data_IF_609031273146
#
_entry.id   IF_609031273146
#
_cell.length_a   1.000
_cell.length_b   1.000
_cell.length_c   1.000
_cell.angle_alpha   90.00
_cell.angle_beta   90.00
_cell.angle_gamma   90.00
#
_symmetry.space_group_name_H-M   'P 1'
#
loop_
_entity.id
_entity.type
_entity.pdbx_description
1 polymer ?
#
# COMPACT_ATOMS: atom_id res chain seq x y z
N UNK A 1 -19.88 18.60 8.79
CA UNK A 1 -18.96 17.62 9.27
C UNK A 1 -19.31 17.35 10.74
N UNK A 2 -19.37 15.45 11.09
CA UNK A 2 -19.77 15.07 11.71
C UNK A 2 -19.13 15.32 13.02
N UNK A 3 -17.62 14.93 13.29
CA UNK A 3 -16.68 15.11 14.42
C UNK A 3 -16.81 16.59 14.42
N UNK A 4 -17.41 17.89 14.01
CA UNK A 4 -17.52 19.09 15.06
C UNK A 4 -16.17 19.39 14.46
N UNK A 5 -14.74 19.27 13.89
CA UNK A 5 -13.71 19.71 13.67
C UNK A 5 -13.78 20.48 12.34
N UNK A 6 -12.87 21.66 12.88
CA UNK A 6 -12.95 22.53 11.93
C UNK A 6 -11.23 22.18 10.91
N UNK A 7 -11.00 22.40 9.75
CA UNK A 7 -10.01 22.23 8.83
C UNK A 7 -8.89 22.87 9.31
N UNK A 8 -8.77 24.03 9.64
CA UNK A 8 -7.56 24.32 10.47
C UNK A 8 -7.15 24.02 11.26
N UNK A 9 -8.04 23.06 12.51
CA UNK A 9 -7.57 22.14 13.47
C UNK A 9 -6.45 20.94 13.20
N UNK A 10 -6.51 20.87 12.05
CA UNK A 10 -5.81 19.79 11.65
C UNK A 10 -4.26 19.48 11.75
N UNK A 11 -3.78 18.33 12.26
CA UNK A 11 -1.99 19.05 12.25
C UNK A 11 -1.55 18.33 10.89
N UNK A 12 -2.26 17.85 10.01
CA UNK A 12 -2.08 17.70 8.42
C UNK A 12 -3.25 17.01 7.74
N UNK A 13 -2.75 16.94 6.12
CA UNK A 13 -4.30 16.07 5.15
C UNK A 13 -3.70 15.10 4.75
N UNK A 14 -3.55 14.00 5.09
CA UNK A 14 -3.12 12.64 4.40
C UNK A 14 -3.86 12.21 3.45
N UNK A 15 -3.48 11.83 2.11
CA UNK A 15 -4.09 10.75 0.94
C UNK A 15 -3.82 9.91 0.57
N UNK A 16 -4.46 9.34 -0.29
CA UNK A 16 -3.74 7.65 -1.12
C UNK A 16 -2.86 8.50 -2.13
N UNK A 17 -1.89 8.12 -1.63
CA UNK A 17 -0.72 8.64 -3.07
C UNK A 17 -0.52 7.35 -4.64
N UNK A 18 -1.46 6.52 -4.50
CA UNK A 18 -1.22 5.24 -5.60
C UNK A 18 -0.27 4.27 -4.69
N UNK A 19 -0.14 3.35 -5.58
CA UNK A 19 -0.51 3.06 -6.77
C UNK A 19 -1.57 2.83 -6.99
N UNK A 20 -2.54 3.01 -8.06
CA UNK A 20 -4.39 3.00 -8.47
C UNK A 20 -4.84 3.22 -9.70
N UNK A 21 -5.64 3.54 -9.85
CA UNK A 21 -6.98 4.15 -11.01
C UNK A 21 -6.29 5.74 -11.35
N UNK A 22 -5.41 5.41 -12.39
CA UNK A 22 -4.87 7.35 -12.65
C UNK A 22 -6.08 7.93 -12.45
N UNK A 23 -7.15 8.17 -12.55
CA UNK A 23 -7.87 9.53 -12.27
C UNK A 23 -8.27 9.56 -10.73
N UNK A 24 -8.39 8.38 -10.17
CA UNK A 24 -8.76 8.76 -8.72
C UNK A 24 -7.37 9.10 -7.88
N UNK A 25 -6.35 9.10 -8.30
CA UNK A 25 -5.19 8.95 -7.63
C UNK A 25 -5.27 10.52 -7.95
N UNK A 26 -5.17 11.00 -9.19
CA UNK A 26 -4.49 12.62 -9.60
C UNK A 26 -5.60 13.41 -8.61
N UNK A 27 -7.46 12.80 -8.80
CA UNK A 27 -8.38 13.59 -8.07
C UNK A 27 -7.83 13.98 -7.04
N UNK A 28 -7.36 12.55 -5.72
CA UNK A 28 -7.39 12.70 -4.48
C UNK A 28 -6.24 13.64 -4.24
N UNK A 29 -5.21 14.00 -4.95
CA UNK A 29 -3.66 14.61 -4.92
C UNK A 29 -4.07 16.27 -5.25
N UNK A 30 -4.72 16.32 -6.45
CA UNK A 30 -5.17 17.76 -6.48
C UNK A 30 -6.61 18.59 -5.71
N UNK A 31 -7.45 17.60 -4.28
CA UNK A 31 -8.05 18.05 -3.50
C UNK A 31 -7.75 17.96 -2.15
N UNK A 32 -6.56 17.50 -2.28
CA UNK A 32 -5.62 17.35 -0.66
C UNK A 32 -4.59 19.02 -0.74
N UNK A 33 -3.83 18.62 -2.58
CA UNK A 33 -3.45 20.14 -2.71
C UNK A 33 -3.70 21.48 -2.04
N UNK A 34 -5.32 21.45 -2.86
CA UNK A 34 -6.62 22.82 -2.73
C UNK A 34 -6.31 22.96 -1.25
N UNK A 35 -7.20 21.70 -0.82
CA UNK A 35 -7.23 21.95 0.98
C UNK A 35 -6.18 22.44 1.80
N UNK A 36 -4.94 21.26 1.59
CA UNK A 36 -3.65 21.86 2.45
C UNK A 36 -3.24 23.28 1.96
N UNK A 37 -3.25 23.94 0.90
CA UNK A 37 -2.98 25.24 0.51
C UNK A 37 -3.71 26.16 1.60
N UNK A 38 -5.02 26.04 1.09
CA UNK A 38 -6.43 27.12 1.46
C UNK A 38 -6.20 26.76 3.07
N UNK A 39 -5.96 25.98 3.77
CA UNK A 39 -6.18 25.75 5.28
C UNK A 39 -4.21 26.26 6.08
N UNK A 40 -3.37 26.52 5.02
CA UNK A 40 -2.17 26.34 5.18
C UNK A 40 -1.47 25.34 6.41
N UNK A 41 -1.95 24.34 5.94
CA UNK A 41 -1.47 22.79 6.18
C UNK A 41 -0.55 22.24 5.29
N UNK A 42 0.34 21.22 6.00
CA UNK A 42 1.29 20.38 5.17
C UNK A 42 0.46 18.97 5.07
N UNK A 43 1.08 17.94 3.89
CA UNK A 43 0.56 16.75 3.66
C UNK A 43 0.94 15.79 3.91
N UNK A 44 0.95 14.95 4.08
CA UNK A 44 1.00 13.05 4.38
C UNK A 44 0.49 12.10 3.00
N UNK A 45 1.28 11.86 2.14
CA UNK A 45 1.12 11.22 0.75
C UNK A 45 1.76 9.64 1.72
N UNK A 46 0.47 8.87 1.60
CA UNK A 46 0.57 7.06 1.89
C UNK A 46 0.22 6.40 0.85
N UNK A 47 1.28 4.90 0.68
CA UNK A 47 0.78 4.43 -0.36
C UNK A 47 -0.73 3.65 -0.29
N UNK A 48 -0.95 3.13 -1.33
CA UNK A 48 -2.53 2.44 -1.36
C UNK A 48 -1.97 1.13 -1.32
N UNK A 49 -0.80 0.52 -1.60
CA UNK A 49 -0.70 -0.94 -1.37
C UNK A 49 -0.01 -0.96 0.16
N UNK A 50 0.71 0.13 1.44
CA UNK A 50 0.56 0.25 2.03
C UNK A 50 -0.41 0.03 3.42
N UNK A 51 -1.47 0.93 2.72
CA UNK A 51 -2.51 0.99 3.49
C UNK A 51 -4.13 -0.05 3.81
N UNK A 52 -3.02 -0.57 2.48
CA UNK A 52 -4.15 -2.01 2.29
C UNK A 52 -3.77 -3.25 3.10
N UNK A 53 -1.99 -3.15 3.29
CA UNK A 53 -1.14 -4.06 4.06
C UNK A 53 -1.83 -4.36 5.30
N UNK A 54 -1.97 -2.71 5.94
CA UNK A 54 -1.80 -1.99 7.30
C UNK A 54 -3.25 -2.41 7.48
N UNK A 55 -4.83 -2.14 6.97
CA UNK A 55 -5.75 -3.09 6.95
C UNK A 55 -5.89 -5.06 7.24
N UNK A 56 -5.44 -5.27 6.48
CA UNK A 56 -4.97 -7.21 6.78
C UNK A 56 -4.50 -6.83 8.13
N UNK A 57 -3.12 -6.78 8.31
CA UNK A 57 -2.41 -6.70 9.83
C UNK A 57 -3.13 -5.95 10.84
N UNK A 58 -4.33 -5.30 10.58
CA UNK A 58 -5.17 -4.93 11.71
C UNK A 58 -6.43 -5.95 12.38
N UNK A 59 -6.16 -7.13 11.17
CA UNK A 59 -7.62 -8.22 10.99
C UNK A 59 -8.82 -7.67 10.50
N UNK A 60 -8.52 -7.12 9.79
CA UNK A 60 -10.15 -7.55 9.03
C UNK A 60 -10.62 -8.54 7.86
N UNK A 61 -9.60 -9.88 8.99
CA UNK A 61 -10.05 -11.00 9.31
C UNK A 61 -10.97 -10.56 10.39
N UNK A 62 -12.06 -10.49 10.20
CA UNK A 62 -13.33 -10.32 11.67
C UNK A 62 -13.67 -11.82 11.84
N UNK A 63 -12.58 -12.71 11.75
CA UNK A 63 -12.32 -14.74 12.22
C UNK A 63 -11.30 -14.43 13.13
N UNK A 64 -11.09 -15.54 14.09
CA UNK A 64 -10.20 -15.66 14.80
C UNK A 64 -9.42 -16.20 14.88
N UNK A 65 -8.81 -15.57 13.65
CA UNK A 65 -7.48 -16.16 12.94
C UNK A 65 -6.09 -15.28 13.64
N UNK A 66 -5.29 -16.57 12.83
CA UNK A 66 -4.10 -15.50 13.27
C UNK A 66 -3.40 -14.36 13.22
N UNK A 67 -3.16 -13.04 13.58
CA UNK A 67 -2.62 -12.06 13.44
C UNK A 67 -1.80 -11.98 12.38
N UNK A 68 -1.58 -11.91 10.73
CA UNK A 68 -0.68 -12.03 10.12
C UNK A 68 0.43 -11.29 10.42
N UNK A 69 1.73 -11.63 10.22
CA UNK A 69 2.86 -10.87 10.29
C UNK A 69 3.50 -9.92 9.28
N UNK A 70 2.96 -10.73 8.08
CA UNK A 70 3.60 -10.27 6.96
C UNK A 70 2.12 -10.85 5.60
N UNK A 71 2.21 -9.65 4.79
CA UNK A 71 1.63 -9.07 3.62
C UNK A 71 2.02 -9.13 2.46
N UNK A 72 1.74 -9.75 0.98
CA UNK A 72 1.81 -9.09 0.19
C UNK A 72 0.95 -8.46 -0.48
N UNK A 73 0.24 -7.07 -0.44
CA UNK A 73 -0.15 -6.89 -1.01
C UNK A 73 -0.06 -6.38 -2.78
N UNK A 74 -1.26 -6.93 -3.52
CA UNK A 74 -1.26 -7.21 -5.00
C UNK A 74 -2.59 -6.38 -5.38
N UNK A 75 -2.66 -5.27 -6.02
CA UNK A 75 -3.76 -4.75 -6.75
C UNK A 75 -3.30 -4.76 -8.62
N UNK A 76 -4.75 -5.12 -8.92
CA UNK A 76 -4.32 -4.83 -10.73
C UNK A 76 -4.18 -3.62 -11.45
N UNK A 77 -3.25 -3.30 -11.88
CA UNK A 77 -2.88 -2.27 -12.70
C UNK A 77 -3.11 -2.02 -14.29
N UNK A 78 -4.29 -2.78 -14.28
CA UNK A 78 -4.99 -3.21 -15.79
C UNK A 78 -3.35 -4.06 -16.68
N UNK A 79 -4.04 -3.41 -18.10
CA UNK A 79 -3.00 -3.93 -19.37
C UNK A 79 -1.89 -5.24 -19.36
N UNK A 80 -2.68 -6.36 -17.65
CA UNK A 80 -2.23 -7.56 -17.97
C UNK A 80 -1.19 -7.62 -16.90
N UNK A 81 -0.77 -6.34 -15.95
CA UNK A 81 0.28 -6.29 -14.63
C UNK A 81 -0.41 -6.10 -13.67
N UNK A 82 0.43 -6.06 -12.57
CA UNK A 82 0.12 -5.59 -11.07
C UNK A 82 0.97 -4.80 -10.56
N UNK A 83 -0.17 -4.13 -9.44
CA UNK A 83 1.28 -3.33 -8.61
C UNK A 83 1.27 -4.05 -7.40
N UNK A 84 2.37 -4.63 -7.15
CA UNK A 84 2.37 -5.10 -5.56
C UNK A 84 3.70 -4.48 -4.89
N UNK A 85 3.60 -5.06 -3.16
CA UNK A 85 4.52 -4.49 -2.43
C UNK A 85 4.42 -5.73 -1.25
N UNK A 86 5.71 -5.62 -0.66
CA UNK A 86 5.92 -6.70 0.37
C UNK A 86 5.67 -5.90 2.08
N UNK A 87 4.74 -6.28 3.04
CA UNK A 87 4.95 -5.42 3.99
C UNK A 87 5.13 -6.53 5.64
N UNK A 88 5.87 -6.20 5.93
CA UNK A 88 6.09 -6.59 7.81
C UNK A 88 5.09 -5.69 8.55
N UNK A 89 4.32 -6.33 9.96
CA UNK A 89 3.98 -5.53 11.04
C UNK A 89 5.60 -5.32 11.60
N UNK A 90 5.23 -3.98 11.93
CA UNK A 90 6.58 -3.84 13.16
C UNK A 90 5.36 -2.75 14.25
N UNK A 91 5.56 -3.22 15.33
CA UNK A 91 4.52 -3.15 16.32
C UNK A 91 2.92 -3.22 15.91
N UNK A 92 2.55 -2.61 15.29
CA UNK A 92 1.43 -1.88 15.28
C UNK A 92 0.85 -1.46 13.76
N UNK A 93 2.50 -1.17 12.69
CA UNK A 93 2.71 -0.65 11.79
C UNK A 93 2.80 -1.73 10.63
N UNK A 94 2.14 -1.05 9.18
CA UNK A 94 2.68 -2.25 8.24
C UNK A 94 4.16 -1.06 8.00
N UNK A 95 5.23 -2.05 8.00
CA UNK A 95 6.60 -1.54 7.20
C UNK A 95 6.69 -1.90 5.96
N UNK A 96 7.25 -1.20 5.10
CA UNK A 96 7.64 -2.07 3.70
C UNK A 96 8.62 -2.75 3.69
N UNK A 97 8.98 -4.01 2.92
CA UNK A 97 9.84 -4.48 2.72
C UNK A 97 10.48 -4.99 1.16
N UNK A 98 11.72 -3.68 0.84
CA UNK A 98 11.48 -3.26 -0.39
C UNK A 98 10.77 -2.72 -1.15
N UNK A 99 11.10 -2.22 -2.51
CA UNK A 99 10.52 -1.28 -3.27
C UNK A 99 9.30 -1.87 -3.66
N UNK A 100 7.96 -1.18 -4.01
CA UNK A 100 6.34 -1.22 -4.47
C UNK A 100 7.09 -0.88 -6.03
N UNK A 101 6.11 -2.25 -7.17
CA UNK A 101 6.77 -2.72 -8.10
C UNK A 101 5.36 -2.34 -9.03
N UNK A 102 5.31 -2.71 -10.44
CA UNK A 102 4.42 -3.08 -11.54
C UNK A 102 5.44 -3.89 -12.81
N UNK A 103 4.06 -4.51 -13.34
CA UNK A 103 4.47 -5.61 -14.08
C UNK A 103 3.58 -7.13 -14.12
N UNK A 104 4.35 -7.74 -15.01
CA UNK A 104 3.76 -9.33 -15.43
C UNK A 104 3.19 -9.65 -13.45
N UNK A 105 1.89 -10.42 -13.62
CA UNK A 105 1.88 -11.20 -12.28
C UNK A 105 2.76 -12.50 -12.01
N UNK A 106 3.08 -12.65 -13.25
CA UNK A 106 4.44 -14.03 -12.93
C UNK A 106 5.61 -13.77 -12.26
N UNK A 107 6.09 -11.98 -12.61
CA UNK A 107 7.09 -11.72 -11.87
C UNK A 107 6.85 -11.28 -10.63
N UNK A 108 5.82 -11.58 -10.25
CA UNK A 108 5.44 -11.30 -8.49
C UNK A 108 6.38 -12.29 -7.53
N UNK A 109 7.37 -11.58 -6.65
CA UNK A 109 8.74 -12.11 -6.01
C UNK A 109 8.09 -12.21 -4.37
N UNK A 110 8.36 -12.76 -3.90
CA UNK A 110 8.34 -12.74 -1.66
C UNK A 110 9.72 -12.82 -1.94
N UNK A 111 9.92 -11.16 -0.68
CA UNK A 111 11.56 -11.10 -0.19
C UNK A 111 12.11 -12.75 0.12
N UNK A 112 13.50 -12.65 -0.08
CA UNK A 112 13.66 -14.02 0.26
C UNK A 112 14.09 -14.37 1.50
N UNK A 113 13.97 -13.36 2.29
CA UNK A 113 14.02 -13.31 3.91
C UNK A 113 12.59 -14.12 4.55
N UNK A 114 11.51 -14.21 3.74
CA UNK A 114 10.58 -14.78 4.09
C UNK A 114 10.14 -16.45 3.53
N UNK A 115 11.36 -16.85 2.89
CA UNK A 115 11.82 -18.50 2.50
C UNK A 115 12.11 -19.26 3.95
N UNK A 116 11.19 -19.78 4.43
CA UNK A 116 11.38 -20.79 5.45
C UNK A 116 10.36 -20.78 6.23
N UNK A 117 10.25 -22.38 6.65
CA UNK A 117 9.03 -22.44 8.17
C UNK A 117 9.46 -21.69 9.27
N UNK A 118 10.99 -21.61 8.77
CA UNK A 118 11.28 -20.81 9.99
C UNK A 118 11.83 -19.15 9.57
N UNK A 119 10.50 -18.21 9.94
CA UNK A 119 10.61 -16.77 9.82
C UNK A 119 12.20 -16.26 10.50
N UNK A 120 13.05 -16.30 10.20
CA UNK A 120 14.46 -15.71 10.33
C UNK A 120 14.43 -14.46 12.01
N UNK A 121 15.49 -14.50 12.59
CA UNK A 121 15.05 -12.94 13.34
C UNK A 121 15.09 -11.97 13.12
N UNK A 122 13.81 -11.44 12.98
CA UNK A 122 13.12 -10.23 12.99
C UNK A 122 12.15 -10.22 13.56
N UNK A 123 11.80 -8.63 13.43
CA UNK A 123 10.69 -8.41 14.48
C UNK A 123 9.08 -9.47 14.20
N UNK A 124 9.87 -9.51 13.05
CA UNK A 124 8.24 -10.36 13.01
C UNK A 124 7.84 -11.47 12.96
N UNK A 125 8.88 -12.40 13.74
CA UNK A 125 9.10 -13.49 13.77
C UNK A 125 8.48 -13.63 15.93
N UNK A 126 8.33 -12.37 16.58
CA UNK A 126 8.12 -12.44 17.59
C UNK A 126 6.37 -12.19 17.48
N UNK A 127 5.98 -12.18 16.39
CA UNK A 127 4.68 -11.99 16.36
C UNK A 127 4.14 -13.51 15.80
N UNK A 128 4.41 -14.49 15.97
CA UNK A 128 4.05 -15.71 15.50
C UNK A 128 2.78 -16.08 14.21
N UNK A 129 3.35 -14.64 13.44
CA UNK A 129 2.33 -14.60 12.02
C UNK A 129 2.30 -15.36 10.91
N UNK A 130 1.44 -15.97 10.50
CA UNK A 130 0.86 -16.09 8.85
C UNK A 130 1.28 -14.93 7.77
N UNK A 131 1.29 -15.61 6.76
CA UNK A 131 1.41 -14.80 5.56
C UNK A 131 0.25 -14.13 4.88
N UNK A 132 -0.13 -13.45 4.37
CA UNK A 132 -0.98 -13.02 3.83
C UNK A 132 -1.09 -12.11 2.44
N UNK A 133 -2.08 -12.85 1.32
CA UNK A 133 -2.06 -12.19 0.37
C UNK A 133 -3.03 -11.28 0.12
N UNK A 134 -3.33 -10.22 -0.19
CA UNK A 134 -4.50 -8.93 -0.22
C UNK A 134 -4.05 -8.18 -1.18
N UNK A 135 -5.69 -8.07 -2.19
CA UNK A 135 -6.07 -6.99 -2.95
C UNK A 135 -6.38 -7.52 -4.12
N UNK A 136 -6.88 -7.00 -5.07
CA UNK A 136 -7.62 -6.72 -6.45
C UNK A 136 -6.71 -8.31 -7.58
N UNK A 137 -5.60 -8.28 -7.49
CA UNK A 137 -4.59 -8.65 -8.48
C UNK A 137 -4.95 -9.76 -8.08
N UNK A 138 -5.36 -10.78 -7.23
CA UNK A 138 -5.32 -12.02 -7.03
C UNK A 138 -7.00 -12.30 -7.67
N UNK A 139 -7.43 -11.34 -7.18
CA UNK A 139 -9.00 -11.56 -8.02
C UNK A 139 -8.86 -11.46 -9.77
N UNK A 140 -8.19 -10.84 -10.39
CA UNK A 140 -7.94 -10.57 -11.70
C UNK A 140 -6.87 -11.69 -12.63
N UNK A 141 -5.98 -12.17 -11.24
CA UNK A 141 -4.94 -13.09 -12.17
C UNK A 141 -4.46 -14.49 -11.12
N UNK A 142 -5.58 -14.83 -11.53
CA UNK A 142 -5.27 -16.39 -10.92
C UNK A 142 -4.08 -17.33 -10.65
N UNK A 143 -3.32 -17.09 -11.95
CA UNK A 143 -1.58 -17.63 -11.75
C UNK A 143 -1.12 -16.96 -10.57
N UNK A 144 -1.90 -16.09 -9.81
CA UNK A 144 -0.82 -15.19 -8.50
C UNK A 144 -1.29 -16.62 -7.84
N UNK A 145 -2.33 -16.87 -7.10
CA UNK A 145 -2.86 -17.68 -6.57
C UNK A 145 -2.17 -19.03 -6.96
N UNK A 146 -1.86 -19.90 -8.05
CA UNK A 146 -1.28 -20.71 -8.29
C UNK A 146 -0.16 -20.77 -7.61
N UNK A 147 0.76 -19.77 -8.13
CA UNK A 147 2.42 -19.98 -8.21
C UNK A 147 2.57 -19.37 -6.15
N UNK A 148 1.80 -18.66 -5.75
CA UNK A 148 2.09 -18.48 -4.41
C UNK A 148 1.34 -19.03 -3.30
N UNK A 149 0.02 -19.27 -3.94
CA UNK A 149 -0.62 -19.96 -2.59
C UNK A 149 -0.70 -21.02 -1.73
N UNK A 150 0.53 -21.30 -2.26
CA UNK A 150 1.44 -22.04 -1.01
C UNK A 150 1.94 -21.97 0.18
N UNK A 151 2.54 -20.35 -0.33
CA UNK A 151 3.51 -19.49 0.65
C UNK A 151 2.28 -18.88 1.57
N UNK A 152 1.08 -18.40 1.10
CA UNK A 152 0.24 -17.52 1.81
C UNK A 152 -1.14 -18.11 2.26
N UNK A 153 -1.27 -18.01 3.57
CA UNK A 153 -1.65 -18.91 4.37
C UNK A 153 -2.98 -18.31 3.91
N UNK A 154 -2.90 -17.04 3.48
CA UNK A 154 -4.96 -16.64 3.55
C UNK A 154 -4.78 -15.69 2.37
N UNK A 155 -5.63 -15.55 1.27
CA UNK A 155 -5.64 -15.09 0.49
C UNK A 155 -6.76 -14.00 0.67
N UNK A 156 -6.90 -12.49 0.80
CA UNK A 156 -7.62 -11.78 0.70
C UNK A 156 -8.36 -10.62 -0.23
N UNK A 157 -8.94 -11.02 -1.54
CA UNK A 157 -8.77 -10.82 -2.82
C UNK A 157 -9.51 -9.47 -2.94
N UNK A 158 -10.55 -9.47 -2.12
CA UNK A 158 -11.88 -8.65 -2.39
C UNK A 158 -11.20 -7.13 -1.22
N UNK A 159 -10.33 -7.28 -0.50
CA UNK A 159 -9.99 -6.08 0.53
C UNK A 159 -9.38 -5.04 -0.72
N UNK A 160 -9.51 -3.93 0.08
CA UNK A 160 -9.27 -2.43 -0.73
C UNK A 160 -8.56 -1.70 0.22
N UNK A 161 -7.80 -0.63 0.09
CA UNK A 161 -7.37 0.58 1.24
C UNK A 161 -8.56 1.24 1.38
N UNK A 162 -8.31 1.73 2.71
CA UNK A 162 -9.27 2.79 2.99
C UNK A 162 -8.77 3.84 4.04
N UNK A 163 -9.85 4.90 3.96
CA UNK A 163 -8.73 6.44 4.39
C UNK A 163 -8.93 5.87 5.72
N UNK A 164 -9.46 5.09 6.80
CA UNK A 164 -9.04 5.00 8.37
C UNK A 164 -7.36 4.72 7.89
N UNK A 165 -7.21 3.20 7.73
CA UNK A 165 -5.87 3.16 7.16
C UNK A 165 -4.69 3.83 6.72
N UNK A 166 -5.03 4.38 5.98
CA UNK A 166 -4.32 6.06 5.82
C UNK A 166 -3.74 7.06 6.23
N UNK A 167 -5.13 7.35 7.31
CA UNK A 167 -5.16 8.39 8.27
C UNK A 167 -4.32 7.62 10.03
N UNK A 168 -4.43 6.42 10.05
CA UNK A 168 -3.76 5.81 10.83
C UNK A 168 -1.73 5.89 10.69
N UNK A 169 -1.94 5.49 9.65
CA UNK A 169 -0.40 5.46 9.08
C UNK A 169 0.01 6.97 8.82
N UNK A 170 -0.24 7.92 8.52
CA UNK A 170 -0.47 9.19 8.24
C UNK A 170 0.04 9.71 9.82
N UNK A 171 -0.79 9.46 10.86
CA UNK A 171 -0.22 9.92 12.21
C UNK A 171 0.86 9.54 13.03
N UNK A 172 1.41 8.28 12.45
CA UNK A 172 2.71 7.65 12.41
C UNK A 172 3.98 8.73 11.87
N UNK A 173 3.59 8.82 10.35
CA UNK A 173 4.88 10.12 9.49
C UNK A 173 4.39 11.32 10.10
N UNK A 174 3.40 11.91 10.77
CA UNK A 174 2.89 13.00 11.50
C UNK A 174 4.14 13.41 12.95
N UNK A 175 3.91 12.18 13.55
CA UNK A 175 4.85 12.20 14.99
C UNK A 175 6.30 12.22 14.35
N UNK A 176 6.76 11.84 13.50
CA UNK A 176 8.35 11.79 13.02
C UNK A 176 8.55 13.08 12.16
N UNK A 177 7.37 13.87 12.35
CA UNK A 177 8.39 15.15 11.45
C UNK A 177 7.70 14.96 9.80
N UNK A 178 7.75 13.75 8.96
CA UNK A 178 7.58 13.68 7.75
C UNK A 178 6.17 13.89 7.55
N UNK A 179 6.24 15.93 6.94
CA UNK A 179 4.86 16.21 6.74
C UNK A 179 5.87 16.90 5.74
N UNK A 180 5.31 17.10 4.25
CA UNK A 180 5.39 17.90 3.69
C UNK A 180 4.48 19.08 3.02
N UNK A 181 5.06 20.17 2.23
CA UNK A 181 4.28 21.04 1.76
C UNK A 181 2.97 20.53 0.42
N UNK A 182 2.37 21.21 0.61
CA UNK A 182 1.11 21.48 0.12
C UNK A 182 1.12 20.64 -1.85
N UNK A 183 2.31 21.35 -2.17
CA UNK A 183 2.54 21.06 -3.54
C UNK A 183 2.95 19.93 -3.67
N UNK A 184 3.83 19.40 -2.85
CA UNK A 184 4.15 17.94 -2.98
C UNK A 184 3.37 16.94 -2.94
N UNK A 185 2.09 17.33 -3.04
CA UNK A 185 0.81 16.18 -2.89
C UNK A 185 0.76 15.76 -4.54
N UNK A 186 1.66 15.02 -4.36
CA UNK A 186 1.58 14.39 -5.87
C UNK A 186 1.02 13.04 -6.01
N UNK A 187 1.03 12.61 -7.24
CA UNK A 187 0.55 10.46 -7.34
C UNK A 187 1.57 10.61 -7.50
N UNK A 188 1.60 9.00 -7.12
CA UNK A 188 3.06 7.81 -7.41
C UNK A 188 2.42 7.15 -8.80
N UNK A 189 3.70 7.01 -9.78
CA UNK A 189 3.76 6.43 -11.08
C UNK A 189 4.85 5.53 -10.93
N UNK A 190 4.29 4.03 -10.51
CA UNK A 190 5.19 2.69 -10.53
C UNK A 190 5.62 2.38 -11.49
N UNK A 191 5.81 3.08 -12.23
CA UNK A 191 6.39 2.94 -13.91
C UNK A 191 7.26 2.94 -14.09
N UNK A 192 8.34 1.47 -14.31
CA UNK A 192 9.53 1.64 -14.62
C UNK A 192 9.56 2.83 -15.72
N UNK A 193 10.55 3.45 -16.14
CA UNK A 193 10.88 4.76 -16.71
C UNK A 193 10.42 4.08 -18.56
N UNK A 194 10.08 5.10 -18.73
CA UNK A 194 9.43 5.51 -20.69
C UNK A 194 9.39 4.70 -21.22
N UNK A 195 8.32 4.15 -21.71
CA UNK A 195 8.23 3.65 -23.40
C UNK A 195 9.23 4.26 -23.90
N UNK A 196 10.35 3.40 -24.62
CA UNK A 196 11.55 4.25 -25.63
C UNK A 196 10.15 4.36 -26.60
N UNK A 197 9.94 5.84 -27.58
CA UNK A 197 10.02 5.85 -28.57
C UNK A 197 10.79 4.93 -29.67
N UNK A 198 9.38 4.66 -30.37
CA UNK A 198 10.82 3.80 -32.13
C UNK A 198 11.21 4.61 -32.35
N UNK A 199 12.69 4.52 -32.56
CA UNK A 199 13.75 5.16 -33.17
C UNK A 199 13.05 5.15 -34.56
N UNK A 200 13.14 5.81 -35.40
CA UNK A 200 13.02 6.06 -36.56
C UNK A 200 14.23 4.74 -37.24
N UNK A 201 13.73 3.78 -38.24
CA UNK A 201 14.67 3.66 -39.19
C UNK A 201 14.81 4.74 -40.42
N UNK A 202 16.50 4.78 -40.37
CA UNK A 202 17.30 5.49 -41.88
C UNK A 202 17.40 3.89 -42.96
#
# INVERSE_FOLDING_TARGET
VEAGVALGALDAIAFGRGPGAFTGVRLAASVTQGLAFGAGLGVVPVSDLRALAQRALAGAAGEGGESAARVLACMDARMREVYWGCYERVVELAVPVGEERVGDPGAVTLPAAWGGHDPGPGPAQAAGGGMQGVGSGFSAYPQLRAALGSRLGRILAELRPRAAEIALLASAEVAAGRVFPAEQALPVYVRDEVVRAPGGSH
#
